data_IF_279757817516
#
_entry.id   IF_279757817516
#
_cell.length_a   1.000
_cell.length_b   1.000
_cell.length_c   1.000
_cell.angle_alpha   90.00
_cell.angle_beta   90.00
_cell.angle_gamma   90.00
#
_symmetry.space_group_name_H-M   'P 1'
#
loop_
_entity.id
_entity.type
_entity.pdbx_description
1 polymer ?
#
# COMPACT_ATOMS: atom_id res chain seq x y z
N UNK A 1 58.93 -30.61 -13.99
CA UNK A 1 59.34 -31.38 -15.26
C UNK A 1 57.79 -31.15 -15.73
N UNK A 2 57.79 -31.12 -17.29
CA UNK A 2 57.16 -31.56 -18.25
C UNK A 2 55.41 -31.90 -18.33
N UNK A 3 54.85 -31.23 -19.12
CA UNK A 3 54.54 -30.42 -20.64
C UNK A 3 53.32 -29.97 -21.00
N UNK A 4 53.58 -28.93 -21.48
CA UNK A 4 52.67 -28.45 -23.05
C UNK A 4 52.44 -29.40 -23.84
N UNK A 5 50.66 -29.08 -24.09
CA UNK A 5 50.48 -29.45 -25.46
C UNK A 5 49.11 -28.47 -25.71
N UNK A 6 49.67 -27.59 -26.69
CA UNK A 6 48.58 -26.62 -27.64
C UNK A 6 48.03 -27.49 -28.71
N UNK A 7 46.91 -27.80 -29.08
CA UNK A 7 46.54 -27.59 -30.43
C UNK A 7 45.61 -26.55 -30.89
N UNK A 8 46.15 -26.31 -32.03
CA UNK A 8 45.62 -24.95 -33.14
C UNK A 8 45.09 -26.03 -34.42
N UNK A 9 44.02 -25.47 -34.94
CA UNK A 9 43.59 -26.37 -36.12
C UNK A 9 42.01 -24.80 -36.05
N UNK A 10 42.27 -23.79 -37.07
CA UNK A 10 42.42 -23.88 -38.55
C UNK A 10 41.17 -23.33 -39.24
N UNK A 11 41.00 -23.00 -40.19
CA UNK A 11 40.06 -21.80 -40.96
C UNK A 11 39.22 -23.09 -41.45
N UNK A 12 37.76 -22.99 -42.21
CA UNK A 12 37.41 -22.67 -43.30
C UNK A 12 36.09 -21.13 -43.68
N UNK A 13 36.85 -20.66 -44.20
CA UNK A 13 35.97 -19.28 -44.98
C UNK A 13 35.26 -19.55 -46.17
N UNK A 14 33.76 -19.41 -46.43
CA UNK A 14 33.04 -20.01 -47.28
C UNK A 14 32.31 -18.26 -47.42
N UNK A 15 32.73 -17.45 -48.32
CA UNK A 15 32.24 -16.27 -48.75
C UNK A 15 31.09 -16.99 -50.03
N UNK A 16 30.11 -16.24 -49.66
CA UNK A 16 29.11 -16.09 -51.12
C UNK A 16 28.38 -14.32 -50.59
N UNK A 17 28.12 -13.97 -51.45
CA UNK A 17 27.68 -12.18 -52.07
C UNK A 17 26.71 -13.08 -52.73
N UNK A 18 25.66 -12.31 -52.64
CA UNK A 18 24.47 -12.09 -53.34
C UNK A 18 23.77 -11.08 -52.85
N UNK A 19 24.01 -10.13 -53.57
CA UNK A 19 23.10 -8.51 -52.82
C UNK A 19 21.46 -8.74 -53.55
N UNK A 20 20.51 -8.14 -53.14
CA UNK A 20 19.39 -7.65 -53.70
C UNK A 20 18.93 -6.82 -52.77
N UNK A 21 18.12 -5.83 -52.87
CA UNK A 21 17.47 -4.53 -52.08
C UNK A 21 16.14 -5.05 -52.04
N UNK A 22 16.10 -4.84 -50.41
CA UNK A 22 14.86 -4.40 -49.48
C UNK A 22 14.85 -3.56 -48.53
N UNK A 23 14.33 -2.08 -48.81
CA UNK A 23 13.81 -1.48 -48.15
C UNK A 23 12.53 -2.16 -47.11
N UNK A 24 13.23 -1.92 -45.86
CA UNK A 24 12.34 -2.33 -44.74
C UNK A 24 12.75 -1.41 -43.20
N UNK A 25 11.67 -0.93 -43.09
CA UNK A 25 11.74 0.16 -41.69
C UNK A 25 11.94 -0.29 -40.98
N UNK A 26 13.03 0.54 -40.20
CA UNK A 26 13.06 -1.06 -38.75
C UNK A 26 12.03 -0.31 -37.35
N UNK A 27 11.57 -0.82 -37.14
CA UNK A 27 10.54 -0.18 -35.68
C UNK A 27 11.37 -1.35 -34.86
N UNK A 28 11.49 0.12 -34.34
CA UNK A 28 12.16 -0.10 -32.66
C UNK A 28 11.17 -0.15 -32.26
N UNK A 29 10.81 -1.49 -31.18
CA UNK A 29 9.87 -2.13 -30.44
C UNK A 29 10.92 -1.28 -29.21
N UNK A 30 10.21 -0.39 -28.78
CA UNK A 30 10.72 0.06 -27.31
C UNK A 30 9.52 -0.66 -26.89
N UNK A 31 10.24 -1.68 -26.22
CA UNK A 31 9.27 -2.12 -24.69
C UNK A 31 9.20 -1.04 -23.42
N UNK A 32 8.04 -0.98 -23.97
CA UNK A 32 6.67 0.06 -22.60
C UNK A 32 7.24 -1.21 -21.50
N UNK A 33 8.03 -0.74 -21.06
CA UNK A 33 7.68 -1.02 -19.27
C UNK A 33 5.83 -0.90 -19.08
N UNK A 34 5.24 -1.74 -19.11
CA UNK A 34 3.71 -1.23 -18.43
C UNK A 34 4.15 -1.22 -16.72
N UNK A 35 3.68 -0.05 -16.48
CA UNK A 35 3.59 0.63 -14.86
C UNK A 35 2.24 -0.35 -14.57
N UNK A 36 2.58 -1.02 -13.55
CA UNK A 36 1.16 -1.59 -12.84
C UNK A 36 0.94 -0.80 -12.30
N UNK A 37 -0.33 -0.09 -12.68
CA UNK A 37 -1.79 0.17 -11.83
C UNK A 37 -2.07 -0.38 -11.31
N UNK A 38 -2.13 -0.61 -9.82
CA UNK A 38 -3.14 -1.74 -9.28
C UNK A 38 -4.50 -1.94 -9.70
N UNK A 39 -4.73 -3.06 -9.98
CA UNK A 39 -6.25 -3.60 -10.93
C UNK A 39 -7.43 -2.92 -10.08
N UNK A 40 -8.07 -2.42 -10.30
CA UNK A 40 -9.31 -1.58 -9.45
C UNK A 40 -9.67 -2.97 -9.78
N UNK A 41 -10.04 -3.52 -10.19
CA UNK A 41 -10.85 -4.99 -10.52
C UNK A 41 -10.95 -5.75 -9.52
N UNK A 42 -9.86 -5.97 -8.46
CA UNK A 42 -9.42 -6.85 -7.36
C UNK A 42 -9.58 -6.26 -5.77
N UNK A 43 -10.20 -5.01 -5.73
CA UNK A 43 -10.09 -4.39 -4.57
C UNK A 43 -12.15 -4.41 -4.17
N UNK A 44 -12.48 -5.35 -3.26
CA UNK A 44 -14.03 -5.31 -3.20
C UNK A 44 -14.48 -3.64 -2.83
N UNK A 45 -15.46 -3.79 -2.75
CA UNK A 45 -16.55 -2.48 -2.72
C UNK A 45 -16.15 -2.55 -0.94
N UNK A 46 -15.93 -1.08 -0.91
CA UNK A 46 -16.29 -0.80 0.80
C UNK A 46 -17.42 -1.50 1.85
N UNK A 47 -16.55 -1.89 3.19
CA UNK A 47 -18.01 -2.79 3.40
C UNK A 47 -18.14 -2.71 5.08
N UNK A 48 -17.72 -1.25 5.56
CA UNK A 48 -16.93 -1.15 6.89
C UNK A 48 -16.15 -0.63 7.64
N UNK A 49 -15.06 -1.53 6.99
CA UNK A 49 -13.80 -2.01 7.29
C UNK A 49 -12.45 -1.11 6.93
N UNK A 50 -11.94 0.04 7.31
CA UNK A 50 -10.97 1.07 6.81
C UNK A 50 -10.09 0.06 6.08
N UNK A 51 -9.80 -0.89 6.75
CA UNK A 51 -8.52 -1.43 6.15
C UNK A 51 -8.55 -2.70 5.43
N UNK A 52 -8.03 -3.58 4.66
CA UNK A 52 -8.40 -5.09 4.36
C UNK A 52 -7.12 -5.80 3.78
N UNK A 53 -6.82 -6.83 4.43
CA UNK A 53 -5.57 -7.54 4.21
C UNK A 53 -5.53 -8.02 2.46
N UNK A 54 -4.80 -7.70 1.58
CA UNK A 54 -4.41 -7.91 0.17
C UNK A 54 -3.52 -9.34 0.58
N UNK A 55 -3.43 -10.34 -1.01
CA UNK A 55 -2.48 -11.64 -1.18
C UNK A 55 -2.11 -11.97 0.12
N UNK A 56 -2.73 -12.48 0.61
CA UNK A 56 -2.24 -13.32 2.35
C UNK A 56 -1.32 -12.03 3.05
N UNK A 57 -1.60 -10.52 2.92
CA UNK A 57 -0.54 -10.17 3.67
C UNK A 57 0.58 -10.36 2.93
N UNK A 58 0.89 -11.02 1.98
CA UNK A 58 1.96 -10.39 1.05
C UNK A 58 2.71 -9.68 -0.12
N UNK A 59 3.74 -8.96 0.48
CA UNK A 59 3.86 -7.66 -0.56
C UNK A 59 4.47 -8.04 -1.87
N UNK A 60 3.97 -7.59 -3.48
CA UNK A 60 4.62 -7.54 -4.07
C UNK A 60 6.14 -7.26 -4.47
N UNK A 61 6.90 -7.50 -3.72
CA UNK A 61 8.24 -6.63 -4.59
C UNK A 61 9.17 -7.53 -5.43
N UNK A 62 9.96 -6.74 -6.50
CA UNK A 62 11.06 -7.87 -7.00
C UNK A 62 11.94 -7.95 -5.93
N UNK A 63 12.57 -8.89 -5.71
CA UNK A 63 14.08 -9.31 -5.20
C UNK A 63 15.20 -8.01 -5.52
N UNK A 64 14.80 -7.41 -6.51
CA UNK A 64 16.07 -6.84 -7.11
C UNK A 64 15.92 -4.95 -6.14
N UNK A 65 14.66 -4.89 -5.78
CA UNK A 65 14.37 -3.78 -4.88
C UNK A 65 14.72 -4.01 -3.62
N UNK A 66 15.10 -5.13 -3.03
CA UNK A 66 15.35 -5.79 -1.96
C UNK A 66 16.95 -4.74 -1.79
N UNK A 67 17.08 -4.06 -0.91
CA UNK A 67 18.66 -3.27 -0.75
C UNK A 67 18.66 -2.80 0.48
N UNK A 68 19.82 -2.78 1.04
CA UNK A 68 20.08 -1.88 1.95
C UNK A 68 20.53 -0.64 1.89
N UNK A 69 20.36 0.19 0.76
CA UNK A 69 20.50 1.33 0.28
C UNK A 69 18.93 2.56 0.33
N UNK A 70 18.92 3.24 1.12
CA UNK A 70 18.38 4.06 0.91
C UNK A 70 17.73 4.78 -0.44
N UNK A 71 16.59 5.05 -0.66
CA UNK A 71 16.11 5.68 -1.80
C UNK A 71 14.59 5.92 -1.61
N UNK A 72 14.45 7.46 -2.40
CA UNK A 72 12.80 7.46 -2.62
C UNK A 72 12.63 7.56 -4.32
N UNK A 73 11.23 6.71 -4.82
CA UNK A 73 11.29 7.12 -6.44
C UNK A 73 9.54 7.16 -6.40
N UNK A 74 8.95 8.46 -6.87
CA UNK A 74 7.72 8.83 -7.20
C UNK A 74 7.57 8.52 -9.01
N UNK A 75 6.31 7.97 -9.22
CA UNK A 75 6.24 7.57 -10.84
C UNK A 75 5.72 9.38 -11.20
N UNK A 76 5.64 9.38 -12.33
CA UNK A 76 4.71 10.68 -12.90
C UNK A 76 3.51 10.50 -12.54
N UNK A 77 2.88 11.65 -12.51
CA UNK A 77 1.55 11.74 -12.90
C UNK A 77 1.03 11.39 -14.37
N UNK A 78 -0.34 10.39 -13.72
CA UNK A 78 -1.32 10.35 -15.08
C UNK A 78 -1.48 11.25 -15.88
N UNK A 79 -2.23 10.91 -17.05
CA UNK A 79 -2.66 12.46 -17.87
C UNK A 79 -3.84 13.29 -17.43
N UNK A 80 -4.32 12.65 -16.18
CA UNK A 80 -5.40 13.33 -15.27
C UNK A 80 -4.72 14.08 -14.18
N UNK A 81 -3.47 14.02 -14.16
CA UNK A 81 -2.28 14.82 -13.08
C UNK A 81 -2.46 14.43 -11.93
N UNK A 82 -3.18 12.85 -11.66
CA UNK A 82 -3.38 11.98 -10.71
C UNK A 82 -2.17 11.02 -10.07
N UNK A 83 -1.19 11.56 -8.76
CA UNK A 83 -0.43 10.56 -8.20
C UNK A 83 -0.78 8.63 -8.34
N UNK A 84 0.67 8.41 -8.94
CA UNK A 84 1.01 6.90 -9.10
C UNK A 84 1.43 6.44 -8.25
N UNK A 85 2.42 5.16 -8.25
CA UNK A 85 2.77 4.37 -7.77
C UNK A 85 3.73 5.31 -6.72
N UNK A 86 4.40 5.57 -5.60
CA UNK A 86 5.46 5.87 -4.84
C UNK A 86 5.81 4.80 -4.03
N UNK A 87 7.50 4.96 -4.16
CA UNK A 87 8.30 3.69 -3.14
C UNK A 87 9.40 4.12 -2.59
N UNK A 88 9.77 3.54 -1.64
CA UNK A 88 11.36 3.78 -0.57
C UNK A 88 11.94 2.61 -0.27
N UNK A 89 12.83 2.51 -0.45
CA UNK A 89 13.71 1.78 0.87
C UNK A 89 14.23 2.89 1.86
N UNK A 90 13.75 2.36 3.24
CA UNK A 90 13.15 3.66 4.05
C UNK A 90 14.56 3.06 4.95
N UNK A 91 15.48 4.09 5.30
CA UNK A 91 16.60 4.18 6.17
C UNK A 91 17.12 5.17 7.06
N UNK A 92 17.50 5.39 8.31
CA UNK A 92 17.54 6.33 9.05
C UNK A 92 18.07 7.36 8.54
N UNK A 93 18.85 7.13 7.66
CA UNK A 93 19.57 8.28 6.87
C UNK A 93 18.65 9.61 5.87
N UNK A 94 17.98 8.62 5.34
CA UNK A 94 16.78 9.76 4.98
C UNK A 94 15.81 10.12 5.52
N UNK A 95 15.67 9.56 6.75
CA UNK A 95 14.29 10.38 7.92
C UNK A 95 14.63 11.97 7.82
N UNK A 96 13.60 11.99 8.44
CA UNK A 96 13.64 14.12 8.30
C UNK A 96 14.49 13.92 9.61
N UNK A 97 15.23 15.39 9.53
CA UNK A 97 16.14 15.98 10.71
C UNK A 97 15.09 17.43 10.85
N UNK A 98 14.70 17.64 10.29
CA UNK A 98 13.85 18.97 10.09
C UNK A 98 12.42 19.17 10.88
N UNK A 99 11.78 19.68 11.07
CA UNK A 99 10.29 20.17 11.08
C UNK A 99 9.45 20.34 9.86
N UNK A 100 8.58 19.84 9.43
CA UNK A 100 7.61 19.73 8.48
C UNK A 100 7.47 21.00 8.28
N UNK A 101 7.34 21.23 6.68
CA UNK A 101 7.38 22.87 6.15
C UNK A 101 5.57 22.76 5.54
N UNK A 102 5.36 23.68 5.08
CA UNK A 102 4.03 24.33 4.63
C UNK A 102 3.70 23.14 3.25
N UNK A 103 2.71 22.81 3.25
CA UNK A 103 2.38 21.78 1.77
C UNK A 103 0.81 22.92 1.52
N UNK A 104 0.75 23.83 1.72
CA UNK A 104 -0.90 24.33 1.42
C UNK A 104 -0.77 24.74 0.06
N UNK A 105 0.36 25.08 -0.84
CA UNK A 105 0.27 25.19 -2.23
C UNK A 105 0.08 23.94 -3.69
N UNK A 106 0.22 23.07 -2.61
CA UNK A 106 -0.21 21.70 -3.56
C UNK A 106 -1.81 21.25 -3.63
N UNK A 107 -2.17 21.71 -4.74
CA UNK A 107 -3.44 21.00 -4.02
C UNK A 107 -3.49 19.65 -5.42
N UNK A 108 -3.72 18.55 -4.45
CA UNK A 108 -4.11 17.27 -5.44
C UNK A 108 -5.41 16.92 -6.48
N UNK A 109 -5.36 16.50 -7.60
CA UNK A 109 -6.56 16.14 -8.00
C UNK A 109 -7.87 15.89 -7.16
N UNK A 110 -8.89 16.44 -7.19
CA UNK A 110 -10.44 16.31 -6.93
C UNK A 110 -10.17 16.89 -5.40
N UNK A 111 -9.30 18.13 -5.09
CA UNK A 111 -8.85 19.09 -4.02
C UNK A 111 -10.13 20.22 -3.78
N UNK A 112 -10.68 19.46 -2.60
CA UNK A 112 -11.86 20.86 -2.37
C UNK A 112 -11.35 21.10 -0.44
N UNK A 113 -11.89 22.26 -0.19
CA UNK A 113 -11.65 22.65 1.14
C UNK A 113 -13.17 23.12 1.89
N UNK A 114 -13.50 21.44 2.56
CA UNK A 114 -14.89 21.57 3.13
C UNK A 114 -14.66 20.84 4.22
N UNK A 115 -15.98 21.42 5.20
CA UNK A 115 -15.83 21.30 6.38
C UNK A 115 -17.28 20.63 6.79
N UNK A 116 -16.85 19.38 7.83
CA UNK A 116 -17.98 19.08 8.52
C UNK A 116 -18.20 18.92 10.16
N UNK A 117 -19.45 19.05 10.44
CA UNK A 117 -19.13 19.05 12.36
C UNK A 117 -18.66 17.27 12.84
N UNK A 118 -18.76 16.80 12.27
CA UNK A 118 -18.87 15.38 12.90
C UNK A 118 -17.60 14.74 12.08
N UNK A 119 -16.65 15.94 11.52
CA UNK A 119 -15.18 15.05 10.80
C UNK A 119 -14.50 15.75 12.41
N UNK A 120 -13.40 14.96 12.47
CA UNK A 120 -12.06 14.99 13.72
C UNK A 120 -11.26 16.52 12.78
N UNK A 121 -11.08 18.02 13.57
CA UNK A 121 -10.63 18.84 13.14
C UNK A 121 -11.55 19.57 11.96
N UNK A 122 -12.72 18.93 11.85
CA UNK A 122 -13.91 19.97 10.79
C UNK A 122 -13.61 19.85 9.64
N UNK A 123 -12.00 19.59 8.95
CA UNK A 123 -11.66 19.45 7.68
C UNK A 123 -11.97 18.08 6.97
N UNK A 124 -12.73 17.75 6.08
CA UNK A 124 -12.72 16.67 5.20
C UNK A 124 -11.27 16.23 4.70
N UNK A 125 -11.01 16.93 4.04
CA UNK A 125 -9.56 16.44 3.23
C UNK A 125 -8.71 16.84 3.57
N UNK A 126 -7.37 16.07 3.60
CA UNK A 126 -6.41 16.12 4.37
C UNK A 126 -5.05 16.34 2.66
N UNK A 127 -4.06 17.08 2.69
CA UNK A 127 -3.22 16.52 1.39
C UNK A 127 -2.34 15.22 2.49
N UNK A 128 -2.62 14.16 1.98
CA UNK A 128 -2.22 13.02 2.37
C UNK A 128 -1.10 12.85 1.62
N UNK A 129 0.47 12.32 2.35
CA UNK A 129 1.27 11.54 1.83
C UNK A 129 1.05 10.53 1.25
N UNK A 130 1.39 9.88 -0.06
CA UNK A 130 2.03 8.37 0.11
C UNK A 130 2.64 7.71 0.75
N UNK A 131 4.28 8.73 0.68
CA UNK A 131 5.39 8.55 1.49
C UNK A 131 5.21 8.97 2.71
N UNK A 132 4.58 9.18 4.05
CA UNK A 132 4.80 10.00 4.95
C UNK A 132 5.93 10.79 5.12
N UNK A 133 6.06 12.09 5.35
CA UNK A 133 7.05 12.98 5.97
C UNK A 133 7.88 12.08 7.01
N UNK A 134 7.73 11.40 7.79
CA UNK A 134 8.45 11.09 8.94
C UNK A 134 9.24 10.01 8.63
N UNK A 135 9.02 9.47 7.12
CA UNK A 135 9.75 8.24 6.57
C UNK A 135 10.89 8.86 5.91
N UNK A 136 10.91 9.69 4.65
CA UNK A 136 11.68 10.57 4.02
C UNK A 136 12.16 11.72 4.29
N UNK A 137 11.30 12.74 4.97
CA UNK A 137 11.22 14.05 5.04
C UNK A 137 10.45 14.78 3.36
N UNK A 138 10.23 14.25 2.72
CA UNK A 138 9.72 14.52 1.49
C UNK A 138 8.58 15.48 1.60
N UNK A 139 8.39 17.01 1.18
CA UNK A 139 7.58 17.66 1.85
C UNK A 139 6.40 18.02 0.60
N UNK A 140 6.43 18.72 -0.43
CA UNK A 140 6.00 19.50 -0.88
C UNK A 140 5.83 18.54 -2.33
N UNK A 141 5.87 17.87 -2.36
CA UNK A 141 6.00 16.92 -3.54
C UNK A 141 4.49 16.76 -4.36
N UNK A 142 4.18 17.16 -5.59
CA UNK A 142 2.85 16.92 -6.15
C UNK A 142 3.06 15.53 -6.45
N UNK A 143 3.65 14.61 -6.90
CA UNK A 143 3.84 13.14 -6.80
C UNK A 143 3.75 12.46 -5.79
N UNK A 144 3.85 13.15 -4.47
CA UNK A 144 3.99 12.48 -3.51
C UNK A 144 2.27 12.17 -2.26
N UNK A 145 1.26 13.63 -2.66
CA UNK A 145 0.20 14.57 -2.17
C UNK A 145 -0.96 14.56 -3.12
N UNK A 146 -1.50 13.25 -2.54
CA UNK A 146 -3.42 12.71 -2.52
C UNK A 146 -4.12 13.60 -1.93
N UNK A 147 -5.80 13.92 -2.30
CA UNK A 147 -6.81 14.25 -2.35
C UNK A 147 -7.40 12.65 -1.12
N UNK A 148 -7.36 12.78 0.53
CA UNK A 148 -7.65 11.86 1.42
C UNK A 148 -8.40 12.38 2.07
N UNK A 149 -9.32 11.53 2.95
CA UNK A 149 -10.12 12.16 3.94
C UNK A 149 -9.51 12.53 5.57
N UNK A 150 -9.76 13.00 6.27
CA UNK A 150 -9.54 12.58 7.78
C UNK A 150 -9.18 11.45 8.35
N UNK A 151 -10.09 10.38 8.11
CA UNK A 151 -9.96 9.23 8.92
C UNK A 151 -9.07 8.30 7.85
N UNK A 152 -8.96 8.22 6.81
CA UNK A 152 -8.24 7.76 5.88
C UNK A 152 -6.91 8.01 6.20
N UNK A 153 -6.65 9.52 6.45
CA UNK A 153 -5.18 9.76 6.57
C UNK A 153 -4.64 9.25 8.39
N UNK A 154 -5.47 9.15 9.23
CA UNK A 154 -5.10 9.26 10.45
C UNK A 154 -5.40 7.89 10.86
N UNK A 155 -6.81 7.44 10.70
CA UNK A 155 -6.94 5.92 11.08
C UNK A 155 -6.47 4.82 10.29
N UNK A 156 -6.93 5.15 8.75
CA UNK A 156 -6.02 3.81 8.04
C UNK A 156 -4.56 4.33 7.49
N UNK A 157 -3.49 5.05 6.98
CA UNK A 157 -2.42 5.01 7.22
C UNK A 157 -1.46 5.17 8.26
N UNK A 158 -1.86 5.95 8.89
CA UNK A 158 -0.47 6.28 9.79
C UNK A 158 -0.40 5.11 10.56
N UNK A 159 -1.00 4.54 10.92
CA UNK A 159 -0.78 3.56 11.84
C UNK A 159 0.24 2.53 11.20
N UNK A 160 0.03 2.36 10.49
CA UNK A 160 1.50 1.75 8.83
C UNK A 160 2.43 2.44 9.24
N UNK A 161 1.84 4.19 8.98
CA UNK A 161 3.75 4.73 8.75
C UNK A 161 4.10 4.97 9.91
N UNK A 162 3.66 4.60 10.97
CA UNK A 162 4.16 4.81 12.51
C UNK A 162 5.28 3.21 12.57
N UNK A 163 4.08 1.98 12.42
CA UNK A 163 4.97 0.99 12.78
C UNK A 163 6.28 1.06 11.76
N UNK A 164 6.30 1.43 10.78
CA UNK A 164 7.68 1.38 9.10
C UNK A 164 8.80 2.01 9.85
N UNK A 165 8.02 3.59 10.74
CA UNK A 165 9.10 4.58 10.88
C UNK A 165 9.47 3.91 12.17
N UNK A 166 8.86 3.31 12.96
CA UNK A 166 9.20 3.02 14.74
C UNK A 166 10.36 1.69 14.52
N UNK A 167 9.99 0.94 13.62
CA UNK A 167 10.67 -0.67 12.98
C UNK A 167 12.44 0.69 12.57
N UNK A 168 12.33 0.91 11.35
CA UNK A 168 13.67 1.58 11.12
C UNK A 168 14.38 2.48 12.36
N UNK A 169 13.59 3.21 13.11
CA UNK A 169 14.20 4.08 14.33
C UNK A 169 14.72 3.10 15.52
N UNK A 170 13.65 2.11 15.86
CA UNK A 170 14.43 0.97 16.76
C UNK A 170 16.02 0.32 16.71
N UNK A 171 15.58 -0.04 15.34
CA UNK A 171 16.51 -1.71 14.72
C UNK A 171 18.10 -0.49 14.11
N UNK A 172 17.51 0.71 13.38
CA UNK A 172 18.60 1.07 11.79
C UNK A 172 18.34 0.80 10.68
N UNK A 173 17.75 -0.56 10.82
CA UNK A 173 18.05 -1.25 9.37
C UNK A 173 16.91 -0.67 8.31
N UNK A 174 16.21 -1.28 7.37
CA UNK A 174 15.76 -0.78 6.25
C UNK A 174 14.20 -0.90 5.87
N UNK A 175 13.60 -0.49 5.53
CA UNK A 175 12.12 -1.09 5.03
C UNK A 175 11.79 -0.64 3.65
N UNK A 176 11.40 -1.47 2.88
CA UNK A 176 10.85 -1.61 1.53
C UNK A 176 9.43 -1.56 1.86
N UNK A 177 9.10 0.04 1.11
CA UNK A 177 7.64 0.61 1.05
C UNK A 177 7.14 1.02 0.15
N UNK A 178 6.29 0.68 -0.26
CA UNK A 178 5.23 1.15 -2.03
C UNK A 178 3.83 1.34 -1.46
N UNK A 179 2.99 2.87 -2.13
CA UNK A 179 2.48 3.20 -1.57
C UNK A 179 1.92 3.15 -3.34
N UNK A 180 0.64 2.62 -3.36
CA UNK A 180 0.05 2.77 -4.62
C UNK A 180 -1.46 3.20 -4.64
N UNK A 181 -1.75 4.91 -5.15
CA UNK A 181 -3.11 5.06 -5.36
C UNK A 181 -4.13 4.14 -6.40
N UNK A 182 -5.28 4.07 -5.83
CA UNK A 182 -6.32 3.42 -6.84
C UNK A 182 -7.06 4.29 -7.45
N UNK A 183 -7.43 4.33 -8.32
CA UNK A 183 -8.43 5.76 -8.65
C UNK A 183 -9.63 4.26 -10.06
N UNK A 184 -10.74 4.87 -9.92
CA UNK A 184 -11.60 4.38 -10.47
C UNK A 184 -12.11 5.11 -12.24
N UNK A 185 -11.41 4.41 -13.18
CA UNK A 185 -11.86 5.27 -14.50
C UNK A 185 -11.56 6.83 -14.71
N UNK A 186 -11.87 7.97 -14.62
CA UNK A 186 -12.05 9.01 -14.73
C UNK A 186 -11.73 9.86 -13.02
N UNK A 187 -11.86 9.10 -12.03
CA UNK A 187 -11.99 9.57 -10.89
C UNK A 187 -11.08 10.55 -10.54
N UNK A 188 -11.20 11.85 -9.71
CA UNK A 188 -9.94 12.64 -9.54
C UNK A 188 -9.41 12.14 -8.14
N UNK A 189 -10.35 11.80 -7.47
CA UNK A 189 -10.31 11.18 -5.75
C UNK A 189 -9.91 9.92 -5.44
N UNK A 190 -8.98 8.94 -4.89
CA UNK A 190 -8.27 7.92 -4.83
C UNK A 190 -9.32 7.30 -4.21
N UNK A 191 -10.27 5.60 -5.01
CA UNK A 191 -10.80 5.40 -3.52
C UNK A 191 -9.90 4.88 -2.54
N UNK A 192 -9.03 4.99 -2.16
CA UNK A 192 -7.70 4.41 -0.97
C UNK A 192 -6.15 3.79 -2.14
N UNK A 193 -5.72 3.52 -1.06
CA UNK A 193 -4.53 2.90 -1.18
C UNK A 193 -3.63 1.62 -1.02
N UNK A 194 -3.35 1.00 -1.77
CA UNK A 194 -2.48 -0.47 -1.39
C UNK A 194 -1.35 0.29 -1.04
N UNK A 195 -1.20 -0.28 0.83
CA UNK A 195 0.46 0.08 1.38
C UNK A 195 0.95 -1.34 1.33
N UNK A 196 2.19 -1.59 1.23
CA UNK A 196 3.18 -2.62 0.86
C UNK A 196 4.22 -1.87 1.69
N UNK A 197 4.84 -3.33 2.22
CA UNK A 197 6.01 -3.07 3.16
C UNK A 197 6.80 -4.55 3.56
N UNK A 198 8.16 -4.56 3.43
CA UNK A 198 8.56 -5.41 3.80
C UNK A 198 10.14 -4.82 4.62
N UNK A 199 10.66 -5.69 6.02
CA UNK A 199 12.11 -4.93 6.10
C UNK A 199 13.01 -6.01 5.43
N UNK A 200 14.28 -5.49 5.74
CA UNK A 200 15.06 -6.16 4.26
C UNK A 200 15.87 -6.60 5.11
N UNK A 201 16.59 -6.36 6.12
CA UNK A 201 17.72 -7.14 6.36
C UNK A 201 17.09 -8.45 6.82
N UNK A 202 15.78 -8.46 7.65
CA UNK A 202 15.16 -9.75 7.90
C UNK A 202 14.62 -10.72 7.23
N UNK A 203 14.06 -9.95 5.87
CA UNK A 203 13.32 -10.54 4.76
C UNK A 203 11.61 -10.46 5.14
N UNK A 204 11.32 -9.71 5.80
CA UNK A 204 10.17 -9.56 6.39
C UNK A 204 10.00 -10.16 7.65
N UNK A 205 10.69 -10.74 8.46
CA UNK A 205 10.74 -11.25 9.42
C UNK A 205 9.25 -10.37 10.82
N UNK A 206 9.84 -8.68 10.84
CA UNK A 206 9.83 -8.23 11.91
C UNK A 206 8.40 -7.06 11.29
N UNK A 207 8.47 -6.70 9.67
CA UNK A 207 7.66 -6.31 9.08
C UNK A 207 6.86 -6.59 7.66
N UNK A 208 6.21 -7.08 7.70
CA UNK A 208 5.77 -7.88 5.93
C UNK A 208 4.52 -7.19 6.58
N UNK A 209 3.78 -6.32 5.08
CA UNK A 209 2.17 -5.95 5.10
C UNK A 209 1.67 -5.86 3.72
N UNK A 210 0.97 -6.07 3.36
CA UNK A 210 0.08 -6.00 1.76
C UNK A 210 -1.27 -5.56 2.26
N UNK A 211 -1.68 -3.86 2.63
CA UNK A 211 -3.19 -4.22 3.05
C UNK A 211 -3.66 -2.96 1.54
N UNK A 212 -4.85 -2.69 1.43
CA UNK A 212 -5.67 -1.56 0.90
C UNK A 212 -6.14 -1.11 1.84
N UNK A 213 -6.12 0.99 2.20
CA UNK A 213 -6.50 0.89 2.89
C UNK A 213 -7.45 2.38 1.75
N UNK A 214 -9.13 2.36 2.29
CA UNK A 214 -10.26 3.08 1.73
C UNK A 214 -10.29 4.89 2.04
N UNK A 215 -10.09 4.89 1.02
CA UNK A 215 -10.08 6.89 1.51
C UNK A 215 -12.03 6.79 1.49
N UNK A 216 -12.30 7.02 2.94
CA UNK A 216 -13.76 6.96 3.04
C UNK A 216 -13.60 7.88 4.39
N UNK A 217 -15.06 8.62 4.78
CA UNK A 217 -14.94 9.31 5.93
C UNK A 217 -16.35 9.00 6.24
N UNK A 218 -16.55 8.23 7.67
CA UNK A 218 -17.75 8.38 8.31
C UNK A 218 -18.82 9.36 8.68
N UNK A 219 -20.39 9.40 7.98
CA UNK A 219 -21.19 9.91 7.79
C UNK A 219 -20.84 11.03 6.80
N UNK A 220 -19.81 10.59 5.59
CA UNK A 220 -20.28 11.37 5.04
C UNK A 220 -19.96 11.05 3.47
N UNK A 221 -20.72 11.29 2.18
CA UNK A 221 -21.06 10.53 1.12
C UNK A 221 -19.54 11.51 0.21
N UNK A 222 -19.14 10.81 -0.62
CA UNK A 222 -17.79 11.60 -1.82
C UNK A 222 -18.09 11.18 -2.81
N UNK A 223 -18.31 11.70 -3.84
CA UNK A 223 -17.99 11.72 -5.40
C UNK A 223 -16.57 12.25 -6.01
N UNK A 224 -16.03 10.55 -6.19
CA UNK A 224 -14.43 10.35 -6.38
C UNK A 224 -14.09 11.15 -7.50
N UNK A 225 -15.00 10.90 -8.11
CA UNK A 225 -15.21 11.50 -9.77
C UNK A 225 -14.49 13.15 -9.96
N UNK A 226 -15.35 13.81 -8.37
CA UNK A 226 -15.01 15.58 -8.58
C UNK A 226 -14.48 15.97 -7.37
N UNK A 227 -14.33 15.14 -6.07
CA UNK A 227 -14.33 15.27 -4.96
C UNK A 227 -15.31 16.03 -4.09
N UNK A 228 -16.24 16.49 -4.90
CA UNK A 228 -18.03 16.77 -3.64
C UNK A 228 -18.12 15.73 -3.11
N UNK A 229 -18.55 16.48 -1.67
CA UNK A 229 -18.82 15.64 -0.53
C UNK A 229 -20.45 16.41 -0.38
N UNK A 230 -20.92 15.76 0.10
CA UNK A 230 -22.28 16.00 1.53
C UNK A 230 -22.15 14.87 2.58
N UNK A 231 -23.01 15.73 3.90
CA UNK A 231 -23.68 14.50 4.87
C UNK A 231 -24.28 13.57 3.88
N UNK A 232 -24.10 11.75 4.45
CA UNK A 232 -24.91 10.73 4.00
C UNK A 232 -26.22 10.77 5.15
N UNK A 233 -27.31 10.56 4.13
CA UNK A 233 -28.88 10.67 4.68
C UNK A 233 -28.62 9.74 5.78
N UNK A 234 -30.04 10.09 6.19
CA UNK A 234 -29.98 8.92 8.00
C UNK A 234 -30.73 7.61 6.83
N UNK A 235 -31.21 7.73 5.78
CA UNK A 235 -31.56 6.69 5.11
C UNK A 235 -30.81 5.44 4.29
N UNK A 236 -29.37 6.36 4.40
CA UNK A 236 -28.76 5.23 3.38
C UNK A 236 -27.60 4.67 4.56
N UNK A 237 -27.59 5.40 5.63
CA UNK A 237 -26.89 4.60 6.98
C UNK A 237 -27.58 3.33 7.40
N UNK A 238 -28.86 3.15 7.35
CA UNK A 238 -29.24 2.02 8.10
C UNK A 238 -29.34 1.00 6.92
N UNK A 239 -28.70 0.48 5.66
CA UNK A 239 -28.51 -0.02 4.35
C UNK A 239 -27.71 -0.76 4.82
N UNK A 240 -26.27 -0.45 5.41
CA UNK A 240 -25.05 -0.69 6.13
C UNK A 240 -24.78 -0.99 7.07
N UNK A 241 -25.63 -1.17 7.77
CA UNK A 241 -26.08 -1.58 9.45
C UNK A 241 -26.79 -2.93 9.31
N UNK A 242 -27.40 -3.42 8.45
CA UNK A 242 -28.09 -4.12 8.20
C UNK A 242 -27.22 -6.05 7.88
N UNK A 243 -26.43 -6.31 8.69
CA UNK A 243 -26.24 -7.62 9.00
C UNK A 243 -24.75 -8.13 9.30
N UNK A 244 -24.17 -7.95 10.54
CA UNK A 244 -23.11 -8.25 11.38
C UNK A 244 -23.52 -8.27 13.10
N UNK A 245 -24.04 -8.98 13.43
CA UNK A 245 -23.72 -9.11 14.92
C UNK A 245 -22.38 -9.09 15.26
N UNK A 246 -22.05 -7.81 15.89
CA UNK A 246 -20.21 -7.74 16.20
C UNK A 246 -19.89 -8.77 17.35
N UNK A 247 -19.66 -10.01 16.94
CA UNK A 247 -19.26 -11.21 17.62
C UNK A 247 -17.75 -11.21 17.93
N UNK A 248 -17.47 -10.34 19.21
CA UNK A 248 -16.32 -10.51 19.60
C UNK A 248 -15.30 -12.13 19.66
N UNK A 249 -14.46 -12.13 18.68
CA UNK A 249 -13.75 -13.35 18.17
C UNK A 249 -12.61 -12.94 19.10
N UNK A 250 -12.01 -13.87 19.66
CA UNK A 250 -10.79 -13.68 20.42
C UNK A 250 -9.87 -14.90 20.12
N UNK A 251 -8.58 -14.29 19.23
CA UNK A 251 -7.39 -14.95 19.30
C UNK A 251 -6.38 -15.19 20.08
N UNK A 252 -5.41 -16.22 19.97
CA UNK A 252 -4.08 -15.93 20.64
C UNK A 252 -3.29 -16.06 19.37
N UNK A 253 -2.32 -15.17 19.43
CA UNK A 253 -1.11 -14.74 18.88
C UNK A 253 -0.25 -15.69 18.59
N UNK A 254 0.02 -16.45 19.60
CA UNK A 254 1.40 -17.36 19.52
C UNK A 254 1.04 -18.88 19.35
N UNK A 255 -0.81 -19.36 19.02
CA UNK A 255 -1.29 -20.92 19.05
C UNK A 255 -1.33 -20.42 17.42
N UNK A 256 -2.35 -19.09 17.06
CA UNK A 256 -2.98 -18.76 15.98
C UNK A 256 -4.19 -20.04 15.68
N UNK A 257 -5.32 -20.05 17.41
CA UNK A 257 -6.03 -20.47 17.23
C UNK A 257 -7.22 -19.30 17.64
N UNK A 258 -8.00 -19.06 17.39
CA UNK A 258 -9.78 -18.06 17.72
C UNK A 258 -10.78 -18.82 18.25
N UNK A 259 -11.42 -17.90 19.30
CA UNK A 259 -12.09 -18.56 20.25
C UNK A 259 -13.55 -17.82 19.76
N UNK A 260 -14.77 -18.34 19.50
CA UNK A 260 -16.26 -17.82 19.32
C UNK A 260 -17.10 -17.40 20.55
N UNK A 261 -17.84 -16.61 20.88
CA UNK A 261 -18.66 -16.39 21.84
C UNK A 261 -19.01 -17.38 21.84
N UNK A 262 -19.10 -18.34 23.59
CA UNK A 262 -19.98 -18.98 24.09
C UNK A 262 -18.71 -20.66 23.98
N UNK A 263 -17.81 -20.75 23.21
CA UNK A 263 -17.11 -21.71 22.96
C UNK A 263 -16.20 -21.68 24.63
N UNK A 264 -15.40 -22.56 25.01
CA UNK A 264 -15.44 -23.08 26.65
C UNK A 264 -13.80 -22.49 27.45
N UNK A 265 -13.10 -22.15 26.48
CA UNK A 265 -11.97 -21.23 26.26
C UNK A 265 -12.08 -19.55 26.16
N UNK A 266 -13.62 -18.99 25.51
CA UNK A 266 -13.64 -17.87 25.23
C UNK A 266 -13.34 -16.90 25.89
N UNK A 267 -13.89 -17.62 27.21
CA UNK A 267 -13.79 -16.35 28.25
C UNK A 267 -12.30 -16.27 28.70
N UNK A 268 -11.78 -17.10 29.03
CA UNK A 268 -10.15 -17.36 29.47
C UNK A 268 -9.14 -16.71 28.54
N UNK A 269 -9.61 -16.77 27.30
CA UNK A 269 -8.88 -15.58 26.76
C UNK A 269 -8.72 -13.93 27.01
N UNK A 270 -9.85 -13.58 27.74
CA UNK A 270 -9.79 -12.06 27.69
C UNK A 270 -8.48 -11.63 28.25
N UNK A 271 -7.78 -12.76 29.71
CA UNK A 271 -6.91 -12.11 30.40
C UNK A 271 -5.25 -13.06 29.41
N UNK A 272 -5.54 -13.30 28.73
CA UNK A 272 -4.36 -13.67 27.46
C UNK A 272 -3.40 -12.73 27.16
N UNK A 273 -2.39 -12.52 27.43
CA UNK A 273 -0.94 -11.99 27.20
C UNK A 273 -0.94 -11.64 25.85
N UNK A 274 -1.56 -13.16 24.66
CA UNK A 274 -1.70 -12.92 23.73
C UNK A 274 -2.45 -13.27 22.84
N UNK A 275 -3.64 -12.07 23.20
CA UNK A 275 -5.03 -11.87 22.98
C UNK A 275 -4.93 -10.85 21.71
N UNK A 276 -5.43 -11.32 20.59
CA UNK A 276 -6.07 -10.36 19.41
C UNK A 276 -7.20 -10.68 19.28
N UNK A 277 -8.02 -9.92 19.23
CA UNK A 277 -9.84 -9.36 18.94
C UNK A 277 -10.09 -9.09 17.17
N UNK A 278 -10.70 -10.21 16.75
CA UNK A 278 -11.27 -9.56 15.46
C UNK A 278 -12.63 -9.71 15.73
N UNK A 279 -13.57 -9.04 14.40
CA UNK A 279 -14.68 -8.57 14.31
C UNK A 279 -15.72 -9.91 13.84
N UNK A 280 -14.94 -10.76 12.80
CA UNK A 280 -15.41 -11.94 12.13
C UNK A 280 -14.53 -12.93 12.42
N UNK A 281 -15.49 -14.19 11.98
CA UNK A 281 -14.37 -15.46 11.75
C UNK A 281 -13.42 -15.31 10.84
N UNK A 282 -13.87 -14.82 9.39
CA UNK A 282 -13.54 -14.56 8.14
C UNK A 282 -12.78 -13.66 8.56
N UNK A 283 -12.02 -12.81 9.24
CA UNK A 283 -11.16 -11.58 9.57
C UNK A 283 -10.09 -12.59 10.82
N UNK A 284 -9.97 -13.55 11.20
CA UNK A 284 -9.34 -14.26 12.16
C UNK A 284 -8.96 -15.44 11.39
N UNK A 285 -10.03 -16.10 10.12
CA UNK A 285 -9.32 -16.97 9.24
C UNK A 285 -8.05 -16.02 8.01
N UNK A 286 -8.92 -14.48 7.88
CA UNK A 286 -7.71 -14.44 6.65
C UNK A 286 -5.99 -13.75 7.57
N UNK A 287 -6.34 -13.98 8.70
CA UNK A 287 -4.98 -13.26 9.91
C UNK A 287 -4.44 -14.54 9.97
N UNK A 288 -5.15 -15.73 9.18
CA UNK A 288 -4.11 -17.16 9.38
C UNK A 288 -4.50 -17.75 10.87
N UNK A 289 -5.67 -17.59 11.34
CA UNK A 289 -5.75 -18.18 12.44
C UNK A 289 -6.90 -19.54 11.75
N UNK A 290 -6.87 -20.19 13.22
CA UNK A 290 -7.74 -21.42 12.81
C UNK A 290 -8.75 -21.42 14.07
N UNK A 291 -10.12 -21.90 13.70
CA UNK A 291 -11.15 -22.09 14.74
C UNK A 291 -10.65 -23.01 15.92
N UNK A 292 -11.53 -22.88 16.89
CA UNK A 292 -10.91 -23.76 18.31
C UNK A 292 -11.57 -25.22 17.68
N UNK A 293 -10.72 -26.33 17.83
CA UNK A 293 -12.06 -27.68 18.24
C UNK A 293 -12.40 -27.45 19.50
N UNK A 294 -13.99 -28.04 19.71
CA UNK A 294 -14.34 -28.02 21.06
C UNK A 294 -13.38 -28.88 22.02
#
# INVERSE_FOLDING_TARGET
MKALRKLTVVFMAVVFAAALWGCESGETVSESRQETTAESSKIPDYSGEMTIVLDNNEPDFDSEDLTEKSYESYSDLDDEGRCQTAQACIGKDIMPTKERGAIGMVKPTGWHTVKYDNVDGKYLYNRCHLIAYQLTGENANEKNLITGTRSFNVDGMLPYEEMVGDYVRETGNHVLYRVTPVFEGDDLVAKGVQMEAMSVEDEGEDIEFNVFVYNVQDGIDIDYRTGDSHEASEDETASSESSQTEQEIRGNRRSKVYHCPGQRDYDTMADSKNLVIFHSEEEAQAAGYRKAQR
#
